data_IF_563121722665
#
_entry.id   IF_563121722665
#
_cell.length_a   1.000
_cell.length_b   1.000
_cell.length_c   1.000
_cell.angle_alpha   90.00
_cell.angle_beta   90.00
_cell.angle_gamma   90.00
#
_symmetry.space_group_name_H-M   'P 1'
#
loop_
_entity.id
_entity.type
_entity.pdbx_description
1 polymer ?
#
# COMPACT_ATOMS: atom_id res chain seq x y z
N UNK A 1 22.10 7.76 -5.12
CA UNK A 1 22.09 7.34 -6.13
C UNK A 1 21.02 5.78 -6.35
N UNK A 2 19.93 6.06 -6.21
CA UNK A 2 19.21 4.70 -5.46
C UNK A 2 18.52 4.18 -6.89
N UNK A 3 18.29 2.94 -6.61
CA UNK A 3 18.47 1.93 -7.22
C UNK A 3 17.24 1.98 -8.57
N UNK A 4 17.73 1.97 -10.03
CA UNK A 4 16.80 2.34 -11.04
C UNK A 4 15.73 1.06 -11.33
N UNK A 5 15.56 0.07 -10.67
CA UNK A 5 15.12 -1.19 -10.74
C UNK A 5 14.13 -1.20 -10.41
N UNK A 6 12.33 -0.76 -10.79
CA UNK A 6 11.41 -1.25 -10.29
C UNK A 6 10.91 -2.69 -10.48
N UNK A 7 10.03 -2.48 -9.32
CA UNK A 7 8.74 -4.10 -9.66
C UNK A 7 7.46 -3.83 -10.26
N UNK A 8 7.22 -2.37 -10.40
CA UNK A 8 5.91 -1.99 -10.90
C UNK A 8 6.44 -1.46 -12.10
N UNK A 9 5.00 -1.30 -13.05
CA UNK A 9 4.97 -0.75 -14.41
C UNK A 9 4.03 0.75 -13.63
N UNK A 10 4.37 1.77 -14.20
CA UNK A 10 3.63 3.12 -13.76
C UNK A 10 2.91 3.75 -15.00
N UNK A 11 1.85 3.32 -14.96
CA UNK A 11 0.41 3.84 -16.12
C UNK A 11 0.52 5.32 -16.23
N UNK A 12 0.96 6.12 -15.33
CA UNK A 12 1.35 7.48 -15.65
C UNK A 12 2.19 8.03 -16.61
N UNK A 13 3.07 6.99 -16.42
CA UNK A 13 4.74 7.35 -17.40
C UNK A 13 5.05 6.34 -17.94
N UNK A 14 4.78 5.30 -18.80
CA UNK A 14 5.90 4.49 -18.68
C UNK A 14 5.68 4.11 -20.49
N UNK A 15 6.99 3.29 -21.13
CA UNK A 15 6.76 3.02 -22.18
C UNK A 15 7.21 1.51 -21.99
N UNK A 16 6.77 0.35 -23.14
CA UNK A 16 6.51 -0.59 -22.79
C UNK A 16 6.81 -1.52 -24.81
N UNK A 17 8.13 -2.34 -24.69
CA UNK A 17 8.07 -2.85 -25.93
C UNK A 17 6.83 -3.39 -26.54
N UNK A 18 6.48 -3.08 -27.62
CA UNK A 18 5.19 -3.69 -27.87
C UNK A 18 4.83 -5.29 -27.89
N UNK A 19 6.00 -6.55 -28.55
CA UNK A 19 6.32 -7.93 -28.35
C UNK A 19 6.18 -7.95 -26.80
N UNK A 20 6.74 -7.46 -26.08
CA UNK A 20 6.75 -7.95 -24.33
C UNK A 20 5.45 -7.63 -23.97
N UNK A 21 4.71 -6.42 -24.60
CA UNK A 21 3.44 -6.13 -23.61
C UNK A 21 2.20 -7.25 -24.59
N UNK A 22 2.43 -7.75 -25.64
CA UNK A 22 1.31 -8.74 -25.92
C UNK A 22 1.95 -9.91 -25.60
N UNK A 23 3.24 -9.90 -25.19
CA UNK A 23 3.49 -11.71 -24.78
C UNK A 23 3.09 -12.13 -23.59
N UNK A 24 3.32 -10.67 -22.56
CA UNK A 24 2.33 -10.98 -21.01
C UNK A 24 1.06 -11.00 -21.24
N UNK A 25 0.12 -10.58 -22.47
CA UNK A 25 -1.37 -10.26 -22.46
C UNK A 25 -1.92 -9.01 -22.10
N UNK A 26 -1.06 -8.02 -22.34
CA UNK A 26 -1.62 -6.25 -22.08
C UNK A 26 -2.27 -6.42 -20.72
N UNK A 27 -2.93 -5.22 -20.73
CA UNK A 27 -3.27 -5.01 -19.11
C UNK A 27 -4.52 -6.37 -19.02
N UNK A 28 -4.98 -6.09 -17.69
CA UNK A 28 -5.81 -6.98 -17.08
C UNK A 28 -7.55 -6.25 -17.45
N UNK A 29 -8.27 -6.80 -18.23
CA UNK A 29 -9.42 -5.72 -18.67
C UNK A 29 -10.72 -6.60 -17.47
N UNK A 30 -10.11 -7.50 -16.07
CA UNK A 30 -10.95 -7.05 -15.60
C UNK A 30 -11.06 -6.62 -14.94
N UNK A 31 -9.94 -5.12 -14.49
CA UNK A 31 -9.92 -4.19 -14.09
C UNK A 31 -10.47 -3.37 -14.46
N UNK A 32 -11.82 -2.92 -14.72
CA UNK A 32 -12.64 -2.02 -15.41
C UNK A 32 -12.65 -0.72 -14.77
N UNK A 33 -11.98 0.02 -13.78
CA UNK A 33 -11.79 1.36 -13.65
C UNK A 33 -10.70 1.55 -13.29
N UNK A 34 -9.69 2.84 -13.37
CA UNK A 34 -8.32 3.07 -12.73
C UNK A 34 -7.88 2.40 -11.63
N UNK A 35 -7.28 1.83 -11.09
CA UNK A 35 -7.01 0.90 -10.09
C UNK A 35 -5.59 0.93 -9.83
N UNK A 36 -5.52 -0.40 -10.08
CA UNK A 36 -3.83 -1.15 -9.83
C UNK A 36 -3.62 -1.86 -10.96
N UNK A 37 -4.11 -1.76 -11.81
CA UNK A 37 -3.77 -2.77 -13.49
C UNK A 37 -2.39 -2.14 -13.60
N UNK A 38 -1.99 -0.78 -14.05
CA UNK A 38 -0.38 -0.76 -13.85
C UNK A 38 0.67 -1.41 -12.74
N UNK A 39 -0.18 -1.83 -11.69
CA UNK A 39 1.05 -3.00 -10.55
C UNK A 39 1.05 -4.13 -11.17
N UNK A 40 -0.06 -4.59 -11.11
CA UNK A 40 -0.59 -5.99 -11.75
C UNK A 40 0.44 -6.74 -12.91
N UNK A 41 0.34 -5.71 -14.36
CA UNK A 41 0.98 -5.72 -15.37
C UNK A 41 2.20 -5.38 -15.25
N UNK A 42 3.02 -4.98 -14.31
CA UNK A 42 4.10 -4.81 -13.28
C UNK A 42 4.53 -6.22 -12.68
N UNK A 43 4.04 -6.52 -12.04
CA UNK A 43 4.33 -8.13 -11.65
C UNK A 43 4.21 -9.46 -12.64
N UNK A 44 3.42 -9.20 -13.76
CA UNK A 44 3.50 -9.91 -14.58
C UNK A 44 4.75 -9.80 -15.29
N UNK A 45 5.29 -9.09 -15.80
CA UNK A 45 6.68 -8.47 -16.18
C UNK A 45 7.14 -9.11 -15.67
N UNK A 46 7.92 -8.86 -14.24
CA UNK A 46 8.78 -9.46 -13.70
C UNK A 46 9.00 -10.90 -13.28
N UNK A 47 7.52 -11.69 -13.17
CA UNK A 47 7.56 -13.28 -12.92
C UNK A 47 8.07 -13.62 -14.85
N UNK A 48 7.60 -13.08 -15.64
CA UNK A 48 8.21 -12.96 -16.93
C UNK A 48 9.58 -13.22 -17.30
N UNK A 49 10.47 -12.55 -16.39
CA UNK A 49 11.87 -12.47 -16.20
C UNK A 49 11.74 -11.00 -17.04
N UNK A 50 11.25 -10.47 -17.45
CA UNK A 50 11.57 -8.64 -17.50
C UNK A 50 11.97 -8.16 -16.66
N UNK A 51 13.01 -6.97 -16.55
CA UNK A 51 13.52 -6.20 -15.97
C UNK A 51 12.62 -4.51 -16.93
N UNK A 52 12.22 -3.81 -15.12
CA UNK A 52 11.59 -2.64 -15.40
C UNK A 52 12.62 -1.44 -14.65
N UNK A 53 12.94 -0.08 -15.35
CA UNK A 53 13.43 0.61 -15.19
C UNK A 53 13.05 1.81 -15.48
N UNK A 54 13.52 1.96 -14.08
CA UNK A 54 13.25 3.83 -13.38
C UNK A 54 13.66 5.11 -13.77
N UNK A 55 13.93 5.64 -14.94
CA UNK A 55 14.40 6.84 -15.21
C UNK A 55 14.23 7.76 -14.51
N UNK A 56 15.02 7.95 -13.68
CA UNK A 56 14.60 9.37 -13.03
C UNK A 56 14.61 10.75 -13.63
N UNK A 57 15.17 10.59 -14.90
CA UNK A 57 15.36 11.79 -15.47
C UNK A 57 14.12 12.40 -15.82
N UNK A 58 13.23 11.45 -16.26
CA UNK A 58 12.17 11.36 -16.82
C UNK A 58 10.71 11.91 -16.11
N UNK A 59 10.86 13.17 -15.75
CA UNK A 59 9.80 13.43 -14.97
C UNK A 59 8.48 14.21 -15.69
N UNK A 60 7.48 13.64 -15.07
CA UNK A 60 6.09 14.07 -15.67
C UNK A 60 5.26 14.50 -14.28
N UNK A 61 4.42 15.75 -14.74
CA UNK A 61 3.48 17.13 -14.07
C UNK A 61 2.01 15.98 -14.19
N UNK A 62 1.20 14.87 -12.67
CA UNK A 62 0.13 14.35 -12.51
C UNK A 62 -0.81 15.61 -12.49
N UNK A 63 -1.59 15.70 -13.64
CA UNK A 63 -2.70 16.78 -13.37
C UNK A 63 -3.76 16.58 -12.54
N UNK A 64 -3.75 15.71 -12.09
CA UNK A 64 -5.08 15.40 -11.23
C UNK A 64 -4.94 15.66 -10.14
N UNK A 65 -6.50 16.42 -9.55
CA UNK A 65 -6.74 17.00 -8.75
C UNK A 65 -7.56 15.98 -7.76
N UNK A 66 -6.94 16.11 -6.30
CA UNK A 66 -7.11 15.43 -5.42
C UNK A 66 -7.68 16.31 -4.33
N UNK A 67 -9.11 15.73 -4.06
CA UNK A 67 -9.82 16.51 -2.57
C UNK A 67 -9.55 15.39 -2.02
N UNK A 68 -9.61 15.54 -0.32
CA UNK A 68 -9.50 14.97 0.81
C UNK A 68 -10.23 13.27 0.72
N UNK A 69 -11.86 13.62 0.46
CA UNK A 69 -12.83 12.33 0.26
C UNK A 69 -12.51 11.38 -0.49
N UNK A 70 -12.03 12.35 -1.97
CA UNK A 70 -11.98 11.46 -3.42
C UNK A 70 -10.69 10.88 -3.15
N UNK A 71 -9.78 11.30 -2.34
CA UNK A 71 -8.44 10.52 -2.52
C UNK A 71 -8.54 9.54 -1.12
N UNK A 72 -9.23 10.06 -0.48
CA UNK A 72 -9.09 8.59 0.52
C UNK A 72 -10.05 7.28 -0.29
N UNK A 73 -11.32 7.79 -0.76
CA UNK A 73 -12.00 6.91 -1.76
C UNK A 73 -11.21 5.96 -2.39
N UNK A 74 -10.05 6.65 -3.43
CA UNK A 74 -9.13 5.93 -4.23
C UNK A 74 -8.43 5.35 -3.45
N UNK A 75 -8.14 5.73 -2.66
CA UNK A 75 -7.04 4.82 -1.91
C UNK A 75 -7.45 3.63 -1.58
N UNK A 76 -8.82 3.67 -0.86
CA UNK A 76 -9.33 2.24 -0.04
C UNK A 76 -9.79 1.67 -0.67
N UNK A 77 -10.35 2.03 -2.13
CA UNK A 77 -11.78 1.12 -3.34
C UNK A 77 -10.55 1.18 -3.86
N UNK A 78 -10.39 1.54 -4.56
CA UNK A 78 -9.06 1.48 -6.10
C UNK A 78 -7.57 1.23 -5.63
N UNK A 79 -7.52 1.35 -4.56
CA UNK A 79 -5.39 0.41 -3.89
C UNK A 79 -6.15 -0.16 -3.43
N UNK A 80 -5.73 -0.10 -1.95
CA UNK A 80 -6.05 -1.00 -1.15
C UNK A 80 -6.42 -2.14 -1.12
N UNK A 81 -7.78 -2.44 -1.24
CA UNK A 81 -8.61 -3.69 -1.51
C UNK A 81 -8.47 -4.44 -2.79
N UNK A 82 -8.14 -3.59 -3.94
CA UNK A 82 -7.75 -4.72 -5.05
C UNK A 82 -6.20 -5.01 -5.15
N UNK A 83 -5.29 -4.08 -4.27
CA UNK A 83 -4.36 -4.64 -4.14
C UNK A 83 -3.68 -5.67 -2.67
N UNK A 84 -5.20 -5.48 -1.75
CA UNK A 84 -4.65 -6.95 -0.85
C UNK A 84 -5.32 -8.25 -1.66
N UNK A 85 -6.43 -8.08 -2.80
CA UNK A 85 -6.75 -9.06 -3.29
C UNK A 85 -5.73 -9.42 -3.96
N UNK A 86 -4.86 -8.96 -5.13
CA UNK A 86 -3.73 -9.23 -5.75
C UNK A 86 -2.12 -10.04 -4.99
N UNK A 87 -1.96 -9.76 -4.00
CA UNK A 87 -1.06 -10.34 -3.09
C UNK A 87 -1.68 -11.45 -2.16
N UNK A 88 -2.89 -11.74 -1.88
CA UNK A 88 -3.43 -12.86 -1.18
C UNK A 88 -3.94 -13.98 -2.54
N UNK A 89 -3.40 -13.18 -3.72
CA UNK A 89 -3.77 -14.36 -5.07
C UNK A 89 -2.60 -15.07 -5.39
N UNK A 90 -1.33 -14.33 -4.75
CA UNK A 90 -0.01 -14.55 -5.40
C UNK A 90 1.07 -15.45 -4.81
N UNK A 91 0.56 -15.78 -3.43
CA UNK A 91 1.26 -15.90 -1.85
C UNK A 91 2.55 -15.24 -1.85
N UNK A 92 2.85 -14.71 -2.32
CA UNK A 92 4.09 -13.89 -2.10
C UNK A 92 4.15 -12.85 -1.73
N UNK A 93 4.52 -12.09 -0.86
CA UNK A 93 4.58 -10.99 -0.10
C UNK A 93 6.49 -10.20 -0.40
N UNK A 94 6.19 -9.86 -1.69
CA UNK A 94 7.48 -8.84 -2.05
C UNK A 94 7.53 -7.35 -1.24
N UNK A 95 8.85 -7.46 -0.82
CA UNK A 95 9.06 -6.44 -0.01
C UNK A 95 9.32 -4.93 -0.72
N UNK A 96 8.14 -4.69 -1.46
CA UNK A 96 8.43 -3.38 -2.53
C UNK A 96 7.39 -2.19 -2.07
N UNK A 97 7.30 -1.08 -2.63
CA UNK A 97 6.51 -0.38 -2.16
C UNK A 97 6.37 0.02 -1.08
N UNK A 98 4.81 -0.22 -1.09
CA UNK A 98 4.46 0.50 0.78
C UNK A 98 4.53 -1.20 1.32
N UNK A 99 4.91 -2.32 0.78
CA UNK A 99 5.13 -3.58 1.45
C UNK A 99 6.25 -3.59 2.44
N UNK A 100 6.69 -2.90 2.32
CA UNK A 100 8.49 -3.18 3.44
C UNK A 100 7.88 -2.98 4.92
N UNK A 101 8.90 -3.63 5.37
CA UNK A 101 8.75 -3.90 6.04
C UNK A 101 8.61 -2.71 7.42
N UNK A 102 9.28 -1.87 7.12
CA UNK A 102 8.80 -0.95 7.92
C UNK A 102 7.12 -0.23 8.28
N UNK A 103 7.00 -0.37 6.61
CA UNK A 103 5.06 -0.28 6.19
C UNK A 103 4.68 -0.97 7.39
N UNK A 104 4.89 -2.23 7.09
CA UNK A 104 4.12 -3.17 7.97
C UNK A 104 4.06 -3.17 9.27
N UNK A 105 5.27 -2.69 9.48
CA UNK A 105 5.55 -2.51 11.43
C UNK A 105 5.09 -1.07 11.66
N UNK A 106 4.84 -0.15 10.80
CA UNK A 106 3.87 0.59 11.21
C UNK A 106 2.60 0.48 11.47
N UNK A 107 2.19 -0.03 10.29
CA UNK A 107 0.64 -0.78 10.63
C UNK A 107 0.44 -1.37 11.75
N UNK A 108 1.27 -2.20 12.20
CA UNK A 108 0.99 -2.81 13.12
C UNK A 108 0.73 -1.58 14.67
N UNK A 109 2.15 -0.93 14.64
CA UNK A 109 1.70 0.10 16.03
C UNK A 109 0.66 0.84 15.50
N UNK A 110 0.38 1.85 14.44
CA UNK A 110 -0.86 2.31 14.61
C UNK A 110 -1.85 1.61 15.34
N UNK A 111 -2.26 0.67 15.03
CA UNK A 111 -3.05 -0.17 15.46
C UNK A 111 -3.23 -0.05 16.76
N UNK A 112 -1.84 -0.75 17.40
CA UNK A 112 -1.76 -0.48 18.54
C UNK A 112 -1.96 0.64 19.65
N UNK A 113 -1.57 1.88 19.03
CA UNK A 113 -1.46 2.78 19.25
C UNK A 113 -2.75 3.33 19.66
N UNK A 114 -3.87 2.82 18.69
CA UNK A 114 -5.02 3.24 19.03
C UNK A 114 -5.89 2.41 19.50
N UNK A 115 -5.60 1.23 19.94
CA UNK A 115 -5.87 0.29 20.89
C UNK A 115 -5.51 0.97 22.31
N UNK A 116 -4.35 1.18 22.46
CA UNK A 116 -3.97 1.53 24.00
C UNK A 116 -4.09 2.89 24.37
N UNK A 117 -4.36 3.66 23.46
CA UNK A 117 -5.53 5.36 23.47
C UNK A 117 -6.81 5.11 23.58
N UNK A 118 -7.32 4.08 23.39
CA UNK A 118 -8.81 3.49 23.86
C UNK A 118 -9.36 3.01 24.89
N UNK A 119 -8.24 2.22 25.26
CA UNK A 119 -8.18 1.19 26.57
C UNK A 119 -7.66 2.29 27.74
N UNK A 120 -6.88 3.43 27.28
CA UNK A 120 -5.91 4.25 28.85
C UNK A 120 -7.35 5.11 29.36
N UNK A 121 -8.59 5.09 29.04
CA UNK A 121 -9.67 5.56 29.74
C UNK A 121 -9.88 4.45 31.25
N UNK A 122 -9.78 3.24 31.39
CA UNK A 122 -9.78 2.06 32.00
C UNK A 122 -8.41 1.76 32.30
N UNK A 123 -7.63 2.18 31.94
CA UNK A 123 -6.08 1.66 32.91
C UNK A 123 -4.75 3.16 31.91
N UNK A 124 -4.60 4.05 33.28
CA UNK A 124 -4.07 5.10 32.63
C UNK A 124 -2.30 4.69 32.52
N UNK A 125 -2.27 4.05 32.74
CA UNK A 125 -0.60 3.27 32.64
C UNK A 125 -0.72 2.87 31.21
N UNK A 126 -1.61 2.81 30.33
CA UNK A 126 -1.35 2.51 28.54
C UNK A 126 -0.83 3.53 28.00
N UNK A 127 -0.84 5.02 28.64
CA UNK A 127 -0.61 5.87 27.93
C UNK A 127 1.01 5.91 27.76
N UNK A 128 1.80 5.41 28.62
CA UNK A 128 3.41 5.23 28.30
C UNK A 128 3.46 4.61 27.31
N UNK A 129 2.91 3.25 26.82
CA UNK A 129 3.17 2.47 25.67
C UNK A 129 2.68 3.29 24.53
N UNK A 130 1.50 3.92 24.53
CA UNK A 130 1.13 4.74 23.61
C UNK A 130 2.07 5.93 23.47
N UNK A 131 3.11 6.32 24.40
CA UNK A 131 3.84 7.56 23.64
C UNK A 131 4.62 6.80 23.03
N UNK A 132 5.52 5.45 23.59
CA UNK A 132 6.40 4.90 22.82
C UNK A 132 6.21 4.34 21.29
N UNK A 133 4.87 4.06 21.40
CA UNK A 133 4.66 3.83 19.73
C UNK A 133 4.15 4.96 18.87
N UNK A 134 4.02 6.47 19.27
CA UNK A 134 4.70 7.71 19.14
C UNK A 134 5.68 7.95 17.86
N UNK A 135 6.53 7.68 19.25
CA UNK A 135 8.02 7.97 19.11
C UNK A 135 8.52 6.97 18.26
N UNK A 136 8.43 5.81 17.98
CA UNK A 136 8.76 4.51 17.15
C UNK A 136 7.91 4.90 15.98
N UNK A 137 6.79 5.21 15.45
CA UNK A 137 6.40 5.54 14.47
C UNK A 137 7.31 6.97 13.58
N UNK A 138 7.58 7.87 14.43
CA UNK A 138 7.83 8.84 13.84
C UNK A 138 9.38 8.59 13.83
N UNK A 139 10.20 7.73 14.20
CA UNK A 139 11.28 7.37 13.86
C UNK A 139 11.77 6.14 12.80
N UNK A 140 10.43 5.09 12.44
CA UNK A 140 10.70 4.52 11.71
C UNK A 140 10.56 4.68 10.48
N UNK A 141 9.57 6.14 10.61
CA UNK A 141 9.49 6.94 9.30
C UNK A 141 10.04 8.27 9.11
N UNK A 142 10.80 8.56 10.15
CA UNK A 142 11.81 9.53 9.81
C UNK A 142 11.86 9.77 8.08
N UNK A 143 12.40 9.08 7.47
CA UNK A 143 12.99 9.25 6.39
C UNK A 143 12.08 10.08 5.01
N UNK A 144 10.70 9.87 5.54
CA UNK A 144 9.97 10.26 5.00
C UNK A 144 9.68 12.03 5.46
N UNK A 145 9.33 11.93 6.47
CA UNK A 145 9.01 13.05 7.44
C UNK A 145 10.26 14.46 7.09
N UNK A 146 11.41 13.68 7.23
CA UNK A 146 12.79 14.60 6.98
C UNK A 146 12.18 15.32 4.97
N UNK A 147 11.98 14.09 4.52
CA UNK A 147 12.04 14.65 2.90
C UNK A 147 10.92 15.49 2.74
N UNK A 148 9.71 15.77 3.73
CA UNK A 148 8.69 16.68 3.32
C UNK A 148 9.17 18.07 3.92
N UNK A 149 9.81 18.26 5.29
CA UNK A 149 10.39 19.13 6.10
C UNK A 149 11.06 19.86 4.81
N UNK A 150 12.43 19.19 3.99
CA UNK A 150 13.36 19.51 3.46
C UNK A 150 12.70 20.38 1.89
N UNK A 151 11.15 19.86 1.47
CA UNK A 151 10.61 20.38 0.45
C UNK A 151 9.52 21.67 0.93
N UNK A 152 9.15 21.59 2.18
CA UNK A 152 7.89 21.81 2.12
C UNK A 152 7.79 22.91 3.85
N UNK A 153 9.12 22.72 4.81
CA UNK A 153 9.14 23.01 5.68
C UNK A 153 8.14 22.52 6.84
N UNK A 154 8.39 22.66 8.14
CA UNK A 154 7.55 22.11 9.39
C UNK A 154 7.07 22.20 9.18
N UNK A 155 5.79 22.93 8.85
CA UNK A 155 3.61 23.58 9.05
C UNK A 155 3.64 22.63 8.54
N UNK A 156 3.42 22.15 7.22
CA UNK A 156 3.61 21.32 5.79
C UNK A 156 4.01 19.72 6.72
N UNK A 157 5.12 19.37 7.10
CA UNK A 157 5.47 18.07 7.63
C UNK A 157 4.68 17.25 8.52
N UNK A 158 4.42 18.61 9.62
CA UNK A 158 3.20 18.21 10.79
C UNK A 158 2.10 17.39 10.40
N UNK A 159 1.45 18.21 9.03
CA UNK A 159 0.19 17.88 9.02
C UNK A 159 0.01 17.00 7.70
N UNK A 160 1.59 16.26 7.16
CA UNK A 160 1.56 14.95 6.53
C UNK A 160 1.49 13.88 7.65
N UNK A 161 2.25 14.14 9.01
CA UNK A 161 1.84 13.15 9.49
C UNK A 161 0.68 11.92 10.34
N UNK A 162 -0.42 12.60 10.43
CA UNK A 162 -1.89 12.19 10.47
C UNK A 162 -2.27 11.44 9.26
N UNK A 163 -2.00 11.89 7.95
CA UNK A 163 -2.46 11.68 6.77
C UNK A 163 -1.51 10.24 6.39
N UNK A 164 -0.65 10.38 7.08
CA UNK A 164 0.52 8.99 6.82
C UNK A 164 0.13 8.06 7.90
N UNK A 165 -0.64 8.12 9.14
CA UNK A 165 -0.53 7.17 9.96
C UNK A 165 -2.01 7.17 9.49
N UNK A 166 -3.00 7.64 9.28
CA UNK A 166 -4.28 7.41 8.25
C UNK A 166 -4.09 6.66 7.33
N UNK A 167 -3.41 6.12 6.20
CA UNK A 167 -2.34 5.76 5.28
C UNK A 167 -2.33 4.23 5.98
N UNK A 168 -1.59 4.32 7.38
CA UNK A 168 -1.34 2.70 7.29
C UNK A 168 -2.82 2.41 8.07
N UNK A 169 -3.48 2.73 9.10
CA UNK A 169 -4.83 2.04 9.69
C UNK A 169 -5.82 1.64 8.19
N UNK A 170 -6.21 2.34 7.64
CA UNK A 170 -6.77 1.83 5.93
C UNK A 170 -6.16 0.39 5.28
N UNK A 171 -5.11 1.20 5.45
CA UNK A 171 -4.19 -0.26 4.49
C UNK A 171 -4.10 -1.25 5.47
N UNK A 172 -3.95 -1.63 6.50
CA UNK A 172 -4.17 -2.39 7.33
C UNK A 172 -5.49 -3.16 7.62
N UNK A 173 -6.73 -2.18 7.22
CA UNK A 173 -7.53 -2.30 7.93
C UNK A 173 -8.65 -3.04 6.25
N UNK A 174 -8.12 -2.94 5.23
CA UNK A 174 -8.31 -3.29 4.01
C UNK A 174 -7.34 -4.47 4.09
N UNK A 175 -6.55 -5.05 3.95
CA UNK A 175 -5.87 -6.52 3.96
C UNK A 175 -6.38 -7.20 5.22
N UNK A 176 -6.86 -6.32 6.74
CA UNK A 176 -7.33 -7.66 7.51
C UNK A 176 -8.61 -8.18 6.70
N UNK A 177 -9.87 -6.91 6.44
CA UNK A 177 -10.67 -8.00 5.73
C UNK A 177 -10.70 -8.72 4.37
N UNK A 178 -9.78 -8.44 3.65
CA UNK A 178 -8.95 -9.32 2.28
C UNK A 178 -8.93 -10.70 2.66
N UNK A 179 -8.28 -10.60 4.29
CA UNK A 179 -7.41 -11.92 4.88
C UNK A 179 -9.42 -12.57 4.87
N UNK A 180 -9.82 -11.77 6.05
CA UNK A 180 -11.25 -12.17 6.33
C UNK A 180 -11.91 -13.03 5.32
N UNK A 181 -12.46 -12.02 4.28
CA UNK A 181 -12.79 -12.59 3.18
C UNK A 181 -12.13 -13.96 2.54
N UNK A 182 -11.01 -13.82 2.55
CA UNK A 182 -10.66 -15.10 1.87
C UNK A 182 -10.62 -16.58 2.36
N UNK A 183 -10.74 -16.23 4.15
CA UNK A 183 -10.27 -17.32 5.46
C UNK A 183 -12.29 -17.81 5.16
N UNK A 184 -13.40 -16.91 4.97
CA UNK A 184 -15.21 -16.89 5.14
C UNK A 184 -15.10 -17.79 3.91
N UNK A 185 -14.61 -17.83 2.54
CA UNK A 185 -14.93 -18.04 1.07
C UNK A 185 -14.12 -19.76 0.90
N UNK A 186 -13.27 -19.84 1.66
CA UNK A 186 -12.55 -21.02 1.70
C UNK A 186 -13.14 -22.20 3.12
N UNK A 187 -14.03 -21.60 4.12
CA UNK A 187 -14.45 -22.42 4.78
C UNK A 187 -15.52 -22.64 4.05
N UNK A 188 -16.16 -21.81 3.30
CA UNK A 188 -17.93 -22.28 2.43
C UNK A 188 -17.69 -23.07 1.48
N UNK A 189 -16.52 -23.49 1.21
CA UNK A 189 -15.95 -24.38 -0.10
C UNK A 189 -15.85 -25.05 0.46
N UNK A 190 -14.92 -25.67 1.36
CA UNK A 190 -14.56 -26.92 2.08
C UNK A 190 -16.01 -27.42 2.72
N UNK A 191 -17.22 -26.91 3.40
CA UNK A 191 -18.12 -27.17 3.79
C UNK A 191 -19.34 -27.50 2.84
N UNK A 192 -19.49 -26.91 1.41
CA UNK A 192 -20.06 -27.30 0.38
C UNK A 192 -19.26 -28.64 -0.37
N UNK A 193 -18.03 -29.16 -0.12
CA UNK A 193 -17.80 -30.45 -0.29
C UNK A 193 -17.66 -31.70 0.55
N UNK A 194 -18.16 -31.16 1.98
CA UNK A 194 -18.54 -32.14 3.13
C UNK A 194 -19.98 -32.32 2.77
N UNK A 195 -20.66 -31.72 1.73
CA UNK A 195 -22.04 -32.03 2.23
C UNK A 195 -22.65 -33.02 0.32
N UNK A 196 -21.40 -32.92 -0.01
CA UNK A 196 -21.62 -33.97 -1.39
C UNK A 196 -21.17 -35.52 -0.98
#
# INVERSE_FOLDING_TARGET
VGNEEAFTFWGACGAIRRCVFEAVGGFDESYRLPCIEDIELGYRLKQAGYSIRLCKNIQVKHLKRWQPISLLKAEIFYRALPWTKLILRRSRFDADLNLSYSNRLSVVFVFALIASLALSGLFHWLLIPAIALVLALLAINMNVYQFFYNKRGLLFTLHVIPWHWLYFLYSGAAFAYGMANKYFSLSLSNYSRFLR
#
